data_IF_329574754825
#
_entry.id   IF_329574754825
#
_cell.length_a   1.000
_cell.length_b   1.000
_cell.length_c   1.000
_cell.angle_alpha   90.00
_cell.angle_beta   90.00
_cell.angle_gamma   90.00
#
_symmetry.space_group_name_H-M   'P 1'
#
loop_
_entity.id
_entity.type
_entity.pdbx_description
1 polymer ?
#
# COMPACT_ATOMS: atom_id res chain seq x y z
N UNK A 1 16.84 -32.17 22.22
CA UNK A 1 16.38 -30.90 22.86
C UNK A 1 16.55 -29.83 22.27
N UNK A 2 15.49 -29.26 21.52
CA UNK A 2 14.93 -28.04 21.21
C UNK A 2 15.57 -26.59 21.30
N UNK A 3 15.50 -25.75 20.23
CA UNK A 3 15.88 -24.33 20.49
C UNK A 3 14.45 -24.12 19.12
N UNK A 4 13.86 -22.99 19.75
CA UNK A 4 12.48 -22.71 19.05
C UNK A 4 13.31 -21.04 18.92
N UNK A 5 13.19 -20.66 17.79
CA UNK A 5 13.91 -19.76 17.26
C UNK A 5 12.50 -19.20 16.76
N UNK A 6 12.03 -18.10 17.72
CA UNK A 6 10.95 -17.09 16.78
C UNK A 6 11.61 -16.26 16.14
N UNK A 7 11.15 -16.27 14.78
CA UNK A 7 11.69 -15.26 13.79
C UNK A 7 11.00 -13.76 13.99
N UNK A 8 11.35 -12.81 14.73
CA UNK A 8 10.43 -11.55 14.76
C UNK A 8 10.91 -11.11 13.12
N UNK A 9 9.47 -10.60 12.66
CA UNK A 9 9.14 -9.99 11.50
C UNK A 9 9.35 -8.67 11.43
N UNK A 10 10.73 -8.41 11.43
CA UNK A 10 10.83 -6.22 11.34
C UNK A 10 10.32 -6.02 9.78
N UNK A 11 9.36 -5.53 9.69
CA UNK A 11 9.10 -5.22 8.55
C UNK A 11 8.99 -3.40 8.42
N UNK A 12 9.77 -2.98 8.19
CA UNK A 12 10.04 -1.69 8.19
C UNK A 12 9.13 -0.64 6.65
N UNK A 13 7.97 -0.54 6.72
CA UNK A 13 7.39 0.06 6.07
C UNK A 13 7.72 1.60 6.13
N UNK A 14 8.22 2.55 5.34
CA UNK A 14 8.50 3.46 5.03
C UNK A 14 7.63 4.41 4.72
N UNK A 15 6.92 5.01 5.60
CA UNK A 15 6.72 6.48 5.33
C UNK A 15 7.90 7.33 5.69
N UNK A 16 8.86 7.60 4.76
CA UNK A 16 9.79 8.42 5.22
C UNK A 16 9.40 9.71 6.06
N UNK A 17 9.26 9.35 7.23
CA UNK A 17 9.05 9.90 8.63
C UNK A 17 10.20 10.27 8.66
N UNK A 18 11.17 11.10 8.17
CA UNK A 18 12.75 11.69 8.44
C UNK A 18 12.18 12.89 9.44
N UNK A 19 11.99 12.15 11.02
CA UNK A 19 12.19 12.87 12.24
C UNK A 19 14.02 13.08 12.04
N UNK A 20 14.03 14.31 11.98
CA UNK A 20 15.26 15.21 12.50
C UNK A 20 15.58 14.40 13.85
N UNK A 21 16.45 13.28 14.15
CA UNK A 21 17.01 12.35 14.97
C UNK A 21 18.38 12.97 14.73
N UNK A 22 18.83 14.55 14.91
CA UNK A 22 20.26 14.83 15.36
C UNK A 22 20.91 14.74 16.51
N UNK A 23 21.22 13.66 16.73
CA UNK A 23 21.93 12.64 17.97
C UNK A 23 22.40 14.25 18.87
N UNK A 24 22.11 14.56 20.10
CA UNK A 24 22.49 15.49 21.12
C UNK A 24 23.05 14.70 22.20
N UNK A 25 23.71 13.78 21.72
CA UNK A 25 24.76 12.88 23.03
C UNK A 25 26.65 13.05 22.08
N UNK A 26 27.23 13.86 22.39
CA UNK A 26 28.81 13.84 21.93
C UNK A 26 29.09 13.41 23.12
N UNK A 27 29.92 12.46 23.76
CA UNK A 27 30.32 12.28 24.57
C UNK A 27 31.75 13.01 24.87
N UNK A 28 32.51 13.46 26.06
CA UNK A 28 33.72 14.10 26.25
C UNK A 28 34.54 12.98 26.21
N UNK A 29 35.82 12.26 25.35
CA UNK A 29 36.15 11.68 25.17
C UNK A 29 37.26 11.38 23.69
N UNK A 30 37.54 12.97 22.87
CA UNK A 30 38.97 12.35 21.64
C UNK A 30 39.12 14.22 21.55
N UNK A 31 39.69 14.41 21.71
CA UNK A 31 40.54 15.87 21.78
C UNK A 31 41.87 15.40 21.51
N UNK A 32 42.82 15.58 20.18
CA UNK A 32 43.83 15.03 20.10
C UNK A 32 44.57 17.01 20.27
N UNK A 33 45.28 17.00 21.75
CA UNK A 33 46.01 18.04 21.85
C UNK A 33 47.01 18.57 20.76
N UNK A 34 46.29 20.32 20.45
CA UNK A 34 47.33 20.93 19.77
C UNK A 34 47.52 22.21 20.85
N UNK A 35 48.07 22.71 21.46
CA UNK A 35 48.51 24.14 22.35
C UNK A 35 48.92 25.23 21.76
N UNK A 36 47.96 26.40 21.85
CA UNK A 36 48.56 27.59 21.38
C UNK A 36 47.98 28.96 22.22
N UNK A 37 48.66 29.23 23.07
CA UNK A 37 48.07 30.33 23.72
C UNK A 37 47.39 31.87 22.98
N UNK A 38 46.65 32.15 23.36
CA UNK A 38 46.21 33.46 23.18
C UNK A 38 44.71 33.93 24.00
N UNK A 39 45.10 34.77 24.74
CA UNK A 39 44.02 35.46 25.95
C UNK A 39 42.60 35.33 25.63
N UNK A 40 41.98 34.45 26.86
CA UNK A 40 40.26 34.40 26.97
C UNK A 40 39.89 36.05 27.23
N UNK A 41 39.33 36.63 26.87
CA UNK A 41 38.36 37.47 27.00
C UNK A 41 36.99 37.43 27.57
N UNK A 42 36.70 37.26 28.70
CA UNK A 42 35.60 37.00 29.54
C UNK A 42 33.88 37.65 28.95
N UNK A 43 34.18 38.77 27.81
CA UNK A 43 32.81 39.42 28.05
C UNK A 43 32.35 39.70 26.19
N UNK A 44 31.88 38.44 25.51
CA UNK A 44 30.88 38.61 24.72
C UNK A 44 30.07 37.60 24.55
N UNK A 45 28.97 38.15 25.35
CA UNK A 45 27.88 36.62 25.03
C UNK A 45 27.43 36.63 23.53
N UNK A 46 27.40 35.51 23.01
CA UNK A 46 27.33 34.46 21.98
C UNK A 46 25.66 34.53 22.09
N UNK A 47 24.71 35.59 21.48
CA UNK A 47 23.32 35.23 21.53
C UNK A 47 23.34 33.86 20.85
N UNK A 48 22.80 32.98 21.55
CA UNK A 48 22.39 31.73 21.03
C UNK A 48 20.69 31.93 20.31
N UNK A 49 20.96 32.68 19.07
CA UNK A 49 19.91 32.79 18.05
C UNK A 49 19.68 31.21 18.07
N UNK A 50 17.93 31.32 18.94
CA UNK A 50 17.28 30.11 18.67
C UNK A 50 16.60 29.37 17.12
N UNK A 51 17.44 28.22 17.14
CA UNK A 51 17.02 27.26 16.14
C UNK A 51 15.34 26.65 16.33
N UNK A 52 14.74 28.24 15.22
CA UNK A 52 12.90 28.08 15.24
C UNK A 52 13.09 26.62 14.66
N UNK A 53 12.41 25.89 15.32
CA UNK A 53 11.93 24.46 14.56
C UNK A 53 11.15 25.06 13.91
N UNK A 54 11.50 25.11 12.86
CA UNK A 54 10.90 24.97 11.12
C UNK A 54 9.32 24.93 11.08
N UNK A 55 7.99 25.60 11.79
CA UNK A 55 6.39 24.63 11.61
C UNK A 55 6.41 24.28 10.30
N UNK A 56 5.97 22.88 10.23
CA UNK A 56 5.52 21.95 9.19
C UNK A 56 4.52 22.70 8.46
N UNK A 57 4.95 22.65 6.91
CA UNK A 57 4.20 23.21 6.12
C UNK A 57 2.24 22.68 6.51
N UNK A 58 1.79 23.38 6.04
CA UNK A 58 0.04 23.03 6.45
C UNK A 58 -0.51 22.54 4.67
N UNK A 59 -0.75 21.20 4.61
CA UNK A 59 -1.13 20.59 3.48
C UNK A 59 -2.65 21.59 2.75
N UNK A 60 -2.82 21.86 1.50
CA UNK A 60 -3.51 23.31 0.92
C UNK A 60 -4.28 22.02 -0.04
N UNK A 61 -5.77 21.81 -0.11
CA UNK A 61 -6.74 20.86 -1.00
C UNK A 61 -6.69 21.68 -2.74
N UNK A 62 -5.58 22.46 -3.25
CA UNK A 62 -6.32 22.89 -4.43
C UNK A 62 -6.69 22.19 -5.55
N UNK A 63 -6.29 20.51 -5.53
CA UNK A 63 -6.90 19.36 -6.61
C UNK A 63 -7.00 18.54 -6.23
N UNK A 64 -8.26 17.79 -6.96
CA UNK A 64 -8.66 16.21 -6.90
C UNK A 64 -7.69 15.56 -5.99
N UNK A 65 -7.78 14.81 -4.47
CA UNK A 65 -6.78 13.57 -5.21
C UNK A 65 -7.29 12.56 -5.06
N UNK A 66 -5.96 11.46 -5.74
CA UNK A 66 -6.04 10.45 -6.54
C UNK A 66 -4.84 9.40 -5.86
N UNK A 67 -5.68 8.10 -5.35
CA UNK A 67 -4.37 6.94 -4.52
C UNK A 67 -4.21 6.52 -6.02
N UNK A 68 -3.18 6.25 -6.63
CA UNK A 68 -2.34 5.56 -7.80
C UNK A 68 -1.34 4.66 -7.20
N UNK A 69 -1.04 3.90 -7.97
CA UNK A 69 0.05 2.88 -7.72
C UNK A 69 0.62 1.67 -9.00
N UNK A 70 1.84 1.07 -8.65
CA UNK A 70 2.31 0.63 -9.53
C UNK A 70 2.63 -1.28 -9.06
N UNK A 71 1.31 -1.99 -9.83
CA UNK A 71 1.62 -3.28 -10.01
C UNK A 71 1.75 -3.78 -11.23
N UNK A 72 2.46 -5.32 -11.17
CA UNK A 72 3.17 -6.28 -11.95
C UNK A 72 4.04 -6.91 -11.28
N UNK A 73 4.70 -7.49 -12.27
CA UNK A 73 5.86 -8.51 -11.92
C UNK A 73 7.40 -8.35 -11.68
N UNK A 74 8.36 -8.65 -10.51
CA UNK A 74 9.13 -8.52 -9.59
C UNK A 74 9.96 -8.25 -11.37
N UNK A 75 10.92 -6.87 -10.68
CA UNK A 75 12.34 -6.90 -12.03
C UNK A 75 11.17 -6.15 -13.54
N UNK A 76 10.26 -5.89 -13.60
CA UNK A 76 9.62 -4.99 -14.65
C UNK A 76 10.01 -3.74 -14.53
N UNK A 77 10.07 -3.22 -13.30
CA UNK A 77 10.89 -1.93 -13.28
C UNK A 77 9.72 -0.59 -12.60
N UNK A 78 8.74 -0.97 -11.94
CA UNK A 78 8.05 -0.88 -11.07
C UNK A 78 8.80 0.21 -10.48
N UNK A 79 9.61 0.28 -9.29
CA UNK A 79 10.29 1.26 -9.20
C UNK A 79 10.94 2.19 -9.68
N UNK A 80 11.95 1.74 -10.47
CA UNK A 80 12.03 2.50 -11.99
C UNK A 80 11.28 3.45 -12.25
N UNK A 81 9.77 3.30 -12.87
CA UNK A 81 8.87 3.87 -13.13
C UNK A 81 8.39 4.92 -12.42
N UNK A 82 8.42 5.17 -10.86
CA UNK A 82 7.53 5.64 -9.76
C UNK A 82 9.08 6.46 -9.59
N UNK A 83 10.15 6.07 -9.51
CA UNK A 83 11.28 7.22 -9.77
C UNK A 83 11.35 8.21 -10.68
N UNK A 84 11.06 7.40 -12.15
CA UNK A 84 10.51 8.56 -13.41
C UNK A 84 9.66 9.27 -13.15
N UNK A 85 8.31 9.10 -12.80
CA UNK A 85 7.35 9.85 -12.47
C UNK A 85 7.53 11.30 -11.72
N UNK A 86 8.13 10.56 -10.07
CA UNK A 86 8.48 11.81 -9.06
C UNK A 86 9.54 12.63 -9.63
N UNK A 87 10.31 12.18 -10.66
CA UNK A 87 11.50 13.26 -10.92
C UNK A 87 10.75 14.23 -12.11
N UNK A 88 9.53 14.15 -12.94
CA UNK A 88 9.51 14.57 -13.63
C UNK A 88 8.27 15.55 -13.40
N UNK A 89 7.08 15.18 -12.17
CA UNK A 89 6.15 15.53 -11.60
C UNK A 89 6.14 15.79 -10.35
N UNK A 90 7.16 15.52 -9.41
CA UNK A 90 7.25 15.96 -7.92
C UNK A 90 8.48 15.66 -7.35
N UNK A 91 8.67 16.16 -6.29
CA UNK A 91 10.06 15.81 -5.66
C UNK A 91 10.82 14.94 -5.94
N UNK A 92 11.67 14.97 -6.89
CA UNK A 92 12.51 13.00 -7.57
C UNK A 92 12.79 12.60 -6.19
N UNK A 93 12.83 11.36 -6.37
CA UNK A 93 13.09 9.91 -5.16
C UNK A 93 13.73 9.22 -5.82
N UNK A 94 14.88 8.71 -5.63
CA UNK A 94 15.57 7.96 -6.42
C UNK A 94 15.40 6.06 -6.01
N UNK A 95 15.45 5.67 -6.54
CA UNK A 95 15.46 4.04 -6.36
C UNK A 95 15.91 3.83 -4.97
N UNK A 96 16.49 4.31 -4.32
CA UNK A 96 17.10 4.13 -3.11
C UNK A 96 16.51 4.56 -1.89
N UNK A 97 16.09 5.68 -2.25
CA UNK A 97 14.86 6.46 -1.25
C UNK A 97 13.26 5.98 -1.42
N UNK A 98 13.20 5.42 -2.41
CA UNK A 98 11.53 4.59 -2.32
C UNK A 98 11.81 2.95 -1.54
N UNK A 99 12.88 2.02 -1.89
CA UNK A 99 13.45 1.16 -1.26
C UNK A 99 14.67 1.24 -0.38
N UNK A 100 13.98 1.82 0.72
CA UNK A 100 15.20 2.33 1.81
C UNK A 100 15.51 1.41 2.78
N UNK A 101 14.90 0.15 2.77
CA UNK A 101 14.95 -0.69 4.27
C UNK A 101 16.65 -1.57 3.61
N UNK A 102 17.26 -2.10 4.76
CA UNK A 102 18.45 -2.37 4.30
C UNK A 102 18.16 -4.13 3.71
N UNK A 103 17.57 -4.43 3.60
CA UNK A 103 17.08 -5.88 3.20
C UNK A 103 16.22 -5.62 1.61
N UNK A 104 15.54 -4.56 1.46
CA UNK A 104 15.32 -4.61 -0.41
C UNK A 104 16.57 -3.82 -0.87
N UNK A 105 17.46 -2.65 -0.12
CA UNK A 105 19.04 -2.43 -0.96
C UNK A 105 19.81 -3.83 -1.20
N UNK A 106 19.70 -4.97 0.16
CA UNK A 106 20.93 -6.07 -0.39
C UNK A 106 19.73 -6.77 -1.29
N UNK A 107 18.79 -7.69 -1.30
CA UNK A 107 18.03 -8.13 -2.47
C UNK A 107 18.06 -7.81 -4.07
N UNK A 108 17.96 -6.18 -3.55
CA UNK A 108 17.37 -5.05 -5.36
C UNK A 108 15.86 -5.40 -5.19
N UNK A 109 15.08 -5.95 -4.61
CA UNK A 109 13.48 -6.24 -5.01
C UNK A 109 12.93 -4.97 -3.42
N UNK A 110 11.59 -4.45 -3.98
CA UNK A 110 10.77 -3.78 -3.35
C UNK A 110 9.91 -4.92 -2.45
N UNK A 111 10.37 -4.53 -1.19
CA UNK A 111 9.71 -5.57 -0.30
C UNK A 111 7.72 -5.28 0.77
N UNK A 112 8.22 -4.10 1.17
CA UNK A 112 7.12 -2.92 1.81
C UNK A 112 6.44 -2.10 0.85
N UNK A 113 5.39 -1.81 0.58
CA UNK A 113 4.99 -0.71 -0.02
C UNK A 113 5.39 0.96 0.01
N UNK A 114 5.80 1.34 -0.68
CA UNK A 114 6.21 2.93 -0.69
C UNK A 114 5.36 4.08 -1.09
N UNK A 115 5.52 5.28 0.04
CA UNK A 115 4.25 5.91 -0.44
C UNK A 115 5.03 7.51 -0.99
N UNK A 116 4.95 8.08 -2.26
CA UNK A 116 5.34 9.24 -2.63
C UNK A 116 4.31 9.87 -3.30
N UNK A 117 4.41 11.31 -2.89
CA UNK A 117 3.71 12.56 -3.64
C UNK A 117 4.06 12.78 -5.01
N UNK A 118 3.46 13.17 -5.94
CA UNK A 118 3.57 14.41 -7.12
C UNK A 118 2.09 14.79 -7.44
N UNK A 119 2.36 16.11 -8.52
CA UNK A 119 1.31 16.40 -8.91
C UNK A 119 1.04 16.97 -10.83
N UNK A 120 0.46 16.02 -11.33
CA UNK A 120 -0.27 16.83 -12.84
C UNK A 120 -0.85 18.76 -12.73
N UNK A 121 -1.15 19.30 -13.84
CA UNK A 121 -1.43 20.43 -13.76
C UNK A 121 -3.41 20.31 -13.27
N UNK A 122 -3.43 18.75 -13.52
CA UNK A 122 -5.11 18.73 -12.87
C UNK A 122 -5.50 17.99 -11.50
N UNK A 123 -4.50 17.11 -11.31
CA UNK A 123 -4.81 16.51 -9.57
C UNK A 123 -3.30 15.98 -9.13
N UNK A 124 -3.31 15.83 -7.72
CA UNK A 124 -2.33 15.66 -6.89
C UNK A 124 -2.90 14.03 -6.48
N UNK A 125 -1.82 13.55 -6.97
CA UNK A 125 -1.47 11.58 -7.09
C UNK A 125 -0.67 11.39 -5.54
N UNK A 126 -1.79 10.48 -4.28
CA UNK A 126 -0.37 9.94 -3.61
C UNK A 126 -0.33 8.10 -4.18
N UNK A 127 0.91 7.73 -4.50
CA UNK A 127 1.59 6.88 -5.19
C UNK A 127 1.93 5.59 -4.12
N UNK A 128 1.58 4.00 -4.50
CA UNK A 128 1.89 3.55 -3.69
C UNK A 128 2.79 2.57 -4.77
N UNK A 129 4.18 2.45 -4.63
CA UNK A 129 4.58 1.21 -5.24
C UNK A 129 4.69 0.02 -4.17
N UNK A 130 3.91 -1.35 -4.90
CA UNK A 130 4.00 -2.18 -4.71
C UNK A 130 4.99 -3.12 -5.02
N UNK A 131 5.52 -4.12 -3.97
CA UNK A 131 6.23 -4.94 -3.99
C UNK A 131 5.79 -6.31 -5.55
N UNK A 132 6.48 -6.86 -6.01
CA UNK A 132 6.70 -7.01 -7.16
C UNK A 132 6.32 -8.61 -6.66
N UNK A 133 7.23 -9.18 -5.75
CA UNK A 133 7.60 -10.84 -5.75
C UNK A 133 6.55 -11.18 -4.84
N UNK A 134 6.05 -12.96 -5.55
CA UNK A 134 5.53 -13.85 -4.60
C UNK A 134 5.41 -13.54 -2.71
N UNK A 135 6.23 -13.84 -2.42
CA UNK A 135 6.57 -13.60 -0.79
C UNK A 135 6.48 -12.44 -0.06
N UNK A 136 5.60 -11.27 -1.46
CA UNK A 136 5.36 -10.37 -0.63
C UNK A 136 3.79 -9.84 -0.89
N UNK A 137 3.10 -11.00 -1.35
CA UNK A 137 1.92 -10.71 -1.97
C UNK A 137 0.89 -9.93 -0.70
N UNK A 138 1.14 -10.25 0.71
CA UNK A 138 0.25 -9.50 1.66
C UNK A 138 0.65 -8.48 1.65
N UNK A 139 1.31 -7.57 1.39
CA UNK A 139 1.74 -6.12 1.35
C UNK A 139 1.26 -5.47 -0.07
N UNK A 140 1.40 -6.55 -1.03
CA UNK A 140 0.55 -5.63 -2.46
C UNK A 140 -0.34 -5.78 -2.17
N UNK A 141 -1.37 -6.62 -1.79
CA UNK A 141 -2.68 -6.90 -1.52
C UNK A 141 -3.40 -5.28 -1.01
N UNK A 142 -2.34 -5.06 0.58
CA UNK A 142 -2.68 -4.25 1.46
C UNK A 142 -2.54 -2.81 0.65
N UNK A 143 -1.30 -2.62 -0.75
CA UNK A 143 -0.95 -1.39 -1.09
C UNK A 143 -2.23 -1.17 -2.25
N UNK A 144 -2.48 -2.44 -2.76
CA UNK A 144 -3.87 -2.51 -3.56
C UNK A 144 -4.92 -1.92 -3.60
N UNK A 145 -5.18 -2.04 -1.98
CA UNK A 145 -6.87 -1.96 -1.59
C UNK A 145 -6.84 -0.70 -1.31
N UNK A 146 -5.50 0.13 -0.80
CA UNK A 146 -5.76 1.80 -1.28
C UNK A 146 -5.83 2.77 -2.39
N UNK A 147 -5.98 2.01 -3.52
CA UNK A 147 -5.75 2.79 -4.91
C UNK A 147 -7.06 2.78 -5.26
N UNK A 148 -7.26 4.16 -6.34
CA UNK A 148 -8.38 4.76 -6.75
C UNK A 148 -7.91 4.17 -8.60
N UNK A 149 -6.87 3.94 -8.71
CA UNK A 149 -6.50 2.81 -10.50
C UNK A 149 -5.45 2.45 -9.85
N UNK A 150 -4.43 2.05 -11.03
CA UNK A 150 -3.10 1.44 -11.05
C UNK A 150 -2.28 1.44 -12.42
N UNK A 151 -1.67 1.50 -11.77
CA UNK A 151 -0.36 1.08 -13.13
C UNK A 151 0.28 -0.20 -13.19
N UNK A 152 -0.19 -0.66 -14.49
CA UNK A 152 0.16 -2.06 -15.00
C UNK A 152 1.61 -1.70 -15.31
N UNK A 153 2.84 -2.79 -14.94
CA UNK A 153 3.76 -2.59 -15.51
C UNK A 153 4.36 -3.59 -15.92
N UNK A 154 4.26 -3.97 -17.16
CA UNK A 154 4.89 -5.41 -17.54
C UNK A 154 6.25 -5.10 -18.82
N UNK A 155 7.10 -5.53 -18.82
CA UNK A 155 8.02 -5.21 -19.50
C UNK A 155 8.47 -6.44 -20.99
N UNK A 156 8.52 -5.46 -22.01
CA UNK A 156 7.88 -5.58 -23.10
C UNK A 156 8.75 -6.26 -24.10
N UNK A 157 10.02 -7.01 -23.72
CA UNK A 157 10.72 -8.11 -23.76
C UNK A 157 10.16 -9.30 -23.28
N UNK A 158 9.54 -9.16 -21.87
CA UNK A 158 9.14 -10.82 -21.84
C UNK A 158 8.21 -10.56 -21.75
N UNK A 159 7.07 -9.83 -21.76
CA UNK A 159 5.77 -9.96 -21.89
C UNK A 159 4.98 -10.24 -20.49
N UNK A 160 3.40 -10.39 -20.32
CA UNK A 160 2.99 -11.03 -18.97
C UNK A 160 3.40 -12.51 -18.34
N UNK A 161 3.81 -11.98 -17.21
CA UNK A 161 4.64 -13.06 -16.49
C UNK A 161 3.49 -13.45 -15.39
N UNK A 162 4.08 -14.70 -14.51
CA UNK A 162 2.93 -15.35 -13.65
C UNK A 162 2.92 -14.34 -12.61
N UNK A 163 3.28 -13.26 -11.76
CA UNK A 163 2.79 -12.16 -10.25
C UNK A 163 2.02 -11.08 -11.43
N UNK A 164 2.39 -11.20 -12.86
CA UNK A 164 1.31 -10.04 -13.90
C UNK A 164 -0.18 -10.36 -13.25
N UNK A 165 -0.20 -11.93 -13.48
CA UNK A 165 -1.64 -12.01 -13.67
C UNK A 165 -2.08 -12.27 -12.40
N UNK A 166 -1.42 -12.95 -11.36
CA UNK A 166 -1.90 -12.70 -9.59
C UNK A 166 -2.14 -11.10 -9.50
N UNK A 167 -1.44 -10.49 -9.50
CA UNK A 167 -1.87 -8.77 -9.88
C UNK A 167 -3.09 -8.28 -10.24
N UNK A 168 -3.30 -8.46 -11.72
CA UNK A 168 -4.47 -8.41 -11.81
C UNK A 168 -5.26 -9.00 -11.34
N UNK A 169 -5.61 -10.27 -11.22
CA UNK A 169 -6.12 -10.71 -9.67
C UNK A 169 -6.45 -10.15 -8.88
N UNK A 170 -5.40 -9.47 -7.98
CA UNK A 170 -5.67 -9.17 -6.76
C UNK A 170 -6.18 -7.58 -6.75
N UNK A 171 -5.70 -6.89 -7.65
CA UNK A 171 -6.04 -6.07 -8.06
C UNK A 171 -7.71 -5.59 -8.33
N UNK A 172 -8.67 -6.59 -9.00
CA UNK A 172 -9.48 -6.81 -9.43
C UNK A 172 -10.26 -7.04 -8.13
N UNK A 173 -9.76 -7.74 -7.11
CA UNK A 173 -10.69 -8.40 -6.07
C UNK A 173 -10.47 -7.29 -4.98
N UNK A 174 -9.51 -7.00 -4.90
CA UNK A 174 -9.77 -5.28 -3.63
C UNK A 174 -9.99 -4.23 -4.29
N UNK A 175 -10.75 -4.33 -5.37
CA UNK A 175 -12.07 -3.46 -6.09
C UNK A 175 -11.12 -2.38 -6.67
N UNK A 176 -10.13 -2.06 -7.46
CA UNK A 176 -9.21 -1.10 -8.25
C UNK A 176 -10.18 -1.07 -9.18
N UNK A 177 -10.68 0.04 -9.86
CA UNK A 177 -11.73 0.01 -10.86
C UNK A 177 -11.29 0.74 -12.07
N UNK A 178 -9.64 0.78 -12.45
CA UNK A 178 -9.82 1.25 -13.44
C UNK A 178 -7.98 0.71 -13.84
N UNK A 179 -7.58 0.60 -14.69
CA UNK A 179 -5.83 0.23 -14.88
C UNK A 179 -5.33 0.94 -15.86
N UNK A 180 -3.91 1.59 -16.14
CA UNK A 180 -3.23 2.28 -17.31
C UNK A 180 -2.64 0.95 -17.36
N UNK A 181 -1.67 0.80 -18.57
CA UNK A 181 -0.74 -0.28 -18.76
C UNK A 181 0.21 0.32 -19.27
N UNK A 182 1.92 0.43 -18.84
CA UNK A 182 3.16 1.05 -18.89
C UNK A 182 3.65 -0.61 -19.40
N UNK A 183 3.79 -0.56 -20.55
CA UNK A 183 4.82 -1.58 -21.40
C UNK A 183 6.60 -0.37 -21.34
N UNK A 184 7.16 -1.57 -20.19
CA UNK A 184 8.58 -0.61 -19.72
C UNK A 184 9.72 -1.32 -20.57
N UNK A 185 10.62 -0.88 -20.86
CA UNK A 185 11.96 -1.43 -21.12
C UNK A 185 12.14 -1.26 -22.83
N UNK A 186 10.95 -0.50 -23.35
CA UNK A 186 11.16 -1.23 -25.23
C UNK A 186 12.62 -0.65 -25.56
N UNK A 187 13.50 -0.43 -25.07
CA UNK A 187 15.04 0.42 -25.32
C UNK A 187 15.58 -0.86 -25.58
N UNK A 188 15.36 -2.27 -25.26
CA UNK A 188 15.93 -3.71 -25.18
C UNK A 188 14.96 -4.37 -26.70
N UNK A 189 14.00 -3.95 -26.77
CA UNK A 189 13.14 -4.95 -28.16
C UNK A 189 13.63 -3.80 -29.11
N UNK A 190 14.34 -4.28 -30.55
CA UNK A 190 14.06 -3.77 -31.56
C UNK A 190 12.94 -3.98 -33.07
N UNK A 191 12.26 -5.08 -32.40
CA UNK A 191 10.80 -5.20 -32.93
C UNK A 191 9.62 -5.08 -32.80
N UNK A 192 9.28 -4.06 -33.54
CA UNK A 192 8.42 -3.62 -33.42
C UNK A 192 6.66 -4.38 -33.90
N UNK A 193 7.48 -5.82 -34.03
CA UNK A 193 6.14 -6.99 -34.69
C UNK A 193 5.76 -7.46 -32.86
N UNK A 194 6.89 -7.77 -32.36
CA UNK A 194 6.85 -8.05 -30.52
C UNK A 194 5.98 -7.00 -29.59
N UNK A 195 6.48 -5.59 -29.66
CA UNK A 195 5.56 -4.90 -29.31
C UNK A 195 4.28 -4.76 -29.38
N UNK A 196 3.75 -5.17 -30.24
CA UNK A 196 2.31 -5.49 -30.65
C UNK A 196 2.15 -6.78 -30.61
N UNK A 197 2.67 -7.73 -30.22
CA UNK A 197 2.32 -9.03 -29.44
C UNK A 197 1.65 -9.37 -28.51
N UNK A 198 2.87 -8.22 -27.79
CA UNK A 198 2.83 -7.96 -26.16
C UNK A 198 1.70 -7.72 -26.01
N UNK A 199 1.07 -6.40 -26.50
CA UNK A 199 0.08 -5.26 -26.44
C UNK A 199 -1.15 -6.12 -26.52
N UNK A 200 -1.53 -7.34 -27.59
CA UNK A 200 -2.28 -7.87 -27.56
C UNK A 200 -1.94 -8.78 -26.77
N UNK A 201 -1.38 -10.00 -26.16
CA UNK A 201 -1.65 -10.68 -24.60
C UNK A 201 -2.09 -9.72 -23.83
N UNK A 202 -1.62 -8.69 -23.51
CA UNK A 202 -2.42 -7.89 -22.04
C UNK A 202 -3.15 -7.46 -22.35
N UNK A 203 -3.72 -7.11 -23.53
CA UNK A 203 -5.31 -6.25 -23.66
C UNK A 203 -5.84 -7.87 -23.43
N UNK A 204 -5.83 -8.90 -23.69
CA UNK A 204 -6.84 -10.57 -23.80
C UNK A 204 -6.79 -10.87 -22.35
N UNK A 205 -5.58 -10.79 -21.70
CA UNK A 205 -5.33 -11.22 -20.64
C UNK A 205 -6.30 -9.80 -19.11
N UNK A 206 -6.39 -8.80 -19.77
CA UNK A 206 -6.73 -8.06 -18.76
C UNK A 206 -8.31 -8.24 -19.21
N UNK A 207 -9.06 -8.57 -20.15
CA UNK A 207 -10.07 -8.67 -20.77
C UNK A 207 -10.71 -10.22 -20.08
N UNK A 208 -9.74 -10.75 -19.92
CA UNK A 208 -10.01 -12.33 -19.07
C UNK A 208 -10.37 -12.18 -17.49
N UNK A 209 -9.86 -11.04 -16.76
CA UNK A 209 -9.77 -10.28 -15.66
C UNK A 209 -11.02 -9.72 -15.24
N UNK A 210 -12.43 -9.50 -16.20
CA UNK A 210 -13.24 -8.49 -16.48
C UNK A 210 -12.71 -6.67 -16.33
N UNK A 211 -11.14 -6.23 -16.80
CA UNK A 211 -11.21 -5.26 -17.08
C UNK A 211 -11.41 -4.81 -18.44
N UNK A 212 -12.08 -3.72 -18.96
CA UNK A 212 -11.51 -2.85 -20.16
C UNK A 212 -10.46 -3.13 -20.83
N UNK A 213 -10.16 -4.59 -21.92
CA UNK A 213 -8.85 -4.86 -22.15
C UNK A 213 -8.99 -4.50 -23.50
N UNK A 214 -9.88 -3.48 -24.30
CA UNK A 214 -9.90 -3.30 -25.35
C UNK A 214 -9.13 -1.61 -25.61
N UNK A 215 -9.69 -1.40 -24.55
CA UNK A 215 -9.88 0.32 -24.43
C UNK A 215 -8.65 1.01 -23.44
N UNK A 216 -8.65 0.33 -22.86
CA UNK A 216 -7.39 0.51 -21.53
C UNK A 216 -6.26 1.30 -22.60
N UNK A 217 -5.90 2.33 -21.99
CA UNK A 217 -4.85 3.06 -22.74
C UNK A 217 -3.09 1.85 -22.16
N UNK A 218 -2.58 2.01 -23.17
CA UNK A 218 -1.22 1.43 -23.18
C UNK A 218 -0.22 2.12 -23.99
N UNK A 219 0.72 2.60 -23.21
CA UNK A 219 1.78 3.81 -23.20
C UNK A 219 3.32 2.31 -23.24
N UNK A 220 4.04 2.42 -24.62
CA UNK A 220 5.32 2.01 -24.25
C UNK A 220 6.25 3.03 -24.46
N UNK A 221 7.43 2.66 -23.61
CA UNK A 221 8.35 3.52 -23.06
C UNK A 221 9.66 2.77 -22.02
N UNK A 222 10.50 3.80 -21.79
CA UNK A 222 11.66 3.36 -21.29
C UNK A 222 11.47 4.07 -19.59
N UNK A 223 11.28 3.78 -18.84
CA UNK A 223 11.33 4.55 -17.36
C UNK A 223 13.06 5.00 -17.03
N UNK A 224 13.77 3.70 -17.23
CA UNK A 224 15.26 4.29 -17.08
C UNK A 224 15.70 5.59 -18.16
N UNK A 225 15.54 5.39 -19.60
CA UNK A 225 15.82 6.17 -20.45
C UNK A 225 15.23 7.66 -19.73
N UNK A 226 14.19 7.71 -19.40
CA UNK A 226 13.32 8.90 -18.50
C UNK A 226 14.54 9.21 -17.31
N UNK A 227 14.71 8.75 -16.68
CA UNK A 227 15.83 8.34 -15.79
C UNK A 227 17.12 9.27 -15.80
N UNK A 228 17.57 9.02 -16.61
CA UNK A 228 18.99 9.13 -17.25
C UNK A 228 18.97 10.00 -18.17
N UNK A 229 17.92 10.90 -18.38
CA UNK A 229 17.79 11.79 -19.54
C UNK A 229 18.12 11.29 -20.79
N UNK A 230 18.05 10.01 -21.38
CA UNK A 230 18.76 9.31 -22.47
C UNK A 230 17.04 9.22 -23.45
N UNK A 231 17.34 8.97 -24.82
CA UNK A 231 15.86 9.01 -25.91
C UNK A 231 14.87 9.45 -25.17
N UNK A 232 14.59 10.89 -25.23
CA UNK A 232 13.52 11.62 -24.66
C UNK A 232 12.48 11.11 -25.52
N UNK A 233 12.15 10.66 -26.25
CA UNK A 233 11.04 9.87 -26.94
C UNK A 233 10.59 8.67 -26.52
N UNK A 234 11.41 7.75 -26.09
CA UNK A 234 10.64 6.84 -24.97
C UNK A 234 10.80 6.91 -24.03
N UNK A 235 11.61 8.19 -23.56
CA UNK A 235 11.62 8.59 -22.04
C UNK A 235 10.76 9.26 -21.32
N UNK A 236 11.26 10.43 -21.34
CA UNK A 236 10.57 11.67 -20.64
C UNK A 236 9.26 11.67 -21.15
N UNK A 237 9.05 11.89 -22.39
CA UNK A 237 7.85 12.23 -23.55
C UNK A 237 6.77 10.78 -22.96
N UNK A 238 6.90 9.45 -23.01
CA UNK A 238 6.62 8.49 -22.34
C UNK A 238 5.81 8.31 -21.10
N UNK A 239 6.62 9.03 -20.04
CA UNK A 239 6.23 9.18 -19.08
C UNK A 239 4.81 10.65 -18.63
N UNK A 240 5.15 11.38 -19.84
CA UNK A 240 4.19 12.86 -20.03
C UNK A 240 2.98 11.72 -20.16
N UNK A 241 2.96 11.11 -21.43
CA UNK A 241 1.63 10.63 -22.15
C UNK A 241 1.22 9.09 -21.27
N UNK A 242 1.59 8.64 -20.40
CA UNK A 242 1.49 7.80 -19.17
C UNK A 242 0.29 8.93 -18.56
N UNK A 243 1.16 9.63 -18.08
CA UNK A 243 0.55 10.79 -16.96
C UNK A 243 -1.21 11.39 -17.45
N UNK A 244 -1.19 11.76 -18.49
CA UNK A 244 -1.99 12.13 -19.19
C UNK A 244 -3.54 11.23 -19.82
N UNK A 245 -2.61 10.07 -20.10
CA UNK A 245 -3.62 8.85 -19.68
C UNK A 245 -3.95 8.61 -18.47
N UNK A 246 -2.82 8.45 -17.50
CA UNK A 246 -3.85 8.11 -15.67
C UNK A 246 -4.77 9.52 -15.50
N UNK A 247 -4.54 10.47 -16.08
CA UNK A 247 -5.22 11.76 -15.94
C UNK A 247 -6.75 12.16 -16.35
N UNK A 248 -6.78 11.13 -17.61
CA UNK A 248 -7.92 10.77 -18.48
C UNK A 248 -8.72 9.70 -18.32
N UNK A 249 -8.43 8.59 -17.83
CA UNK A 249 -9.00 7.54 -17.52
C UNK A 249 -9.04 6.67 -16.27
N UNK A 250 -8.75 7.66 -15.44
CA UNK A 250 -9.10 6.97 -14.10
C UNK A 250 -9.80 7.83 -13.30
N UNK A 251 -10.88 7.31 -13.70
CA UNK A 251 -11.90 8.00 -13.02
C UNK A 251 -11.67 9.00 -11.13
N UNK A 252 -12.14 10.60 -11.37
CA UNK A 252 -12.11 11.11 -9.92
C UNK A 252 -13.09 10.15 -8.84
N UNK A 253 -12.39 9.81 -7.86
CA UNK A 253 -12.81 8.80 -7.32
C UNK A 253 -14.09 9.42 -6.48
N UNK A 254 -15.45 9.17 -6.28
CA UNK A 254 -16.44 9.94 -5.38
C UNK A 254 -15.82 9.36 -3.54
N UNK A 255 -15.66 10.27 -2.74
CA UNK A 255 -15.68 10.58 -1.61
C UNK A 255 -16.51 9.72 -0.34
N UNK A 256 -16.68 9.40 0.44
CA UNK A 256 -17.86 8.95 0.93
C UNK A 256 -17.46 9.72 2.52
N UNK A 257 -17.53 11.05 2.54
CA UNK A 257 -17.13 12.11 3.52
C UNK A 257 -18.31 11.99 4.51
N UNK A 258 -19.55 11.56 4.47
CA UNK A 258 -20.71 12.03 5.16
C UNK A 258 -21.23 10.78 5.90
N UNK A 259 -20.19 9.34 5.74
CA UNK A 259 -20.19 8.66 6.60
C UNK A 259 -19.64 8.12 7.76
N UNK A 260 -19.70 7.76 8.88
CA UNK A 260 -18.85 7.59 9.70
C UNK A 260 -17.39 7.04 9.69
N UNK A 261 -16.36 7.73 10.10
CA UNK A 261 -14.74 7.29 9.90
C UNK A 261 -14.32 6.01 10.49
N UNK A 262 -13.71 5.59 9.29
CA UNK A 262 -13.07 4.33 9.51
C UNK A 262 -11.68 4.35 8.46
N UNK A 263 -10.91 4.01 9.22
CA UNK A 263 -9.47 3.92 8.61
C UNK A 263 -9.01 2.51 9.40
N UNK A 264 -7.82 1.63 8.49
CA UNK A 264 -7.47 0.45 8.59
C UNK A 264 -6.35 0.92 8.39
N UNK A 265 -5.55 -0.04 9.97
CA UNK A 265 -4.31 0.30 9.79
C UNK A 265 -3.40 -0.82 9.51
N UNK A 266 -2.12 0.08 8.77
CA UNK A 266 -1.06 -0.39 7.92
C UNK A 266 -0.08 -0.72 8.51
N UNK A 267 0.53 0.63 9.10
CA UNK A 267 1.61 -0.17 10.28
C UNK A 267 1.46 1.33 11.62
N UNK A 268 2.51 0.58 11.99
CA UNK A 268 2.41 1.32 13.76
C UNK A 268 4.04 1.94 14.22
N UNK A 269 4.13 3.24 14.67
CA UNK A 269 5.55 3.94 14.85
C UNK A 269 5.26 3.96 15.80
N UNK A 270 6.28 4.03 17.10
CA UNK A 270 6.75 4.85 17.71
C UNK A 270 7.25 6.20 18.03
N UNK A 271 6.70 7.49 18.06
CA UNK A 271 7.72 8.48 18.04
C UNK A 271 8.21 9.51 19.58
N UNK A 272 9.70 8.97 19.84
CA UNK A 272 9.88 9.75 20.81
C UNK A 272 9.80 11.12 21.34
N UNK A 273 9.17 11.33 22.50
CA UNK A 273 8.47 12.32 23.21
C UNK A 273 7.15 12.81 22.77
N UNK A 274 6.59 11.99 21.33
CA UNK A 274 5.35 12.20 20.82
C UNK A 274 4.12 11.29 20.75
N UNK A 275 5.18 10.10 20.79
CA UNK A 275 3.81 8.58 20.91
C UNK A 275 3.97 7.92 19.87
N UNK A 276 2.49 7.03 19.87
CA UNK A 276 2.09 6.43 18.79
C UNK A 276 1.33 7.01 17.65
N UNK A 277 1.77 6.52 16.31
CA UNK A 277 1.56 7.31 15.36
C UNK A 277 0.71 5.67 14.39
N UNK A 278 -0.30 5.81 13.73
CA UNK A 278 -0.67 4.82 12.63
C UNK A 278 -0.72 5.21 11.53
N UNK A 279 -0.30 4.32 11.08
CA UNK A 279 -0.62 5.29 9.23
C UNK A 279 -1.74 3.84 8.48
N UNK A 280 -2.12 4.95 7.77
CA UNK A 280 -3.54 4.26 6.45
C UNK A 280 -4.28 4.86 5.68
N UNK A 281 -4.80 4.38 4.75
CA UNK A 281 -5.90 5.41 4.09
C UNK A 281 -7.56 5.59 4.97
N UNK A 282 -7.66 6.22 5.14
CA UNK A 282 -9.12 6.81 5.08
C UNK A 282 -10.22 6.25 4.45
N UNK A 283 -11.11 5.18 4.53
CA UNK A 283 -11.78 4.60 3.49
C UNK A 283 -12.94 5.01 3.41
N UNK A 284 -13.31 5.77 5.08
CA UNK A 284 -14.73 6.99 4.78
C UNK A 284 -14.89 7.51 5.61
N UNK A 285 -15.40 8.67 5.76
CA UNK A 285 -15.85 9.52 6.62
C UNK A 285 -15.15 10.67 6.78
N UNK A 286 -14.48 11.41 7.71
CA UNK A 286 -13.41 12.78 7.90
C UNK A 286 -13.00 12.35 9.75
N UNK A 287 -11.72 12.63 9.82
CA UNK A 287 -11.42 12.75 11.20
C UNK A 287 -10.82 13.77 11.40
N UNK A 288 -10.96 14.55 12.89
CA UNK A 288 -10.13 15.95 13.08
C UNK A 288 -9.42 15.94 14.07
N UNK A 289 -8.79 16.48 14.20
CA UNK A 289 -7.82 16.95 15.22
C UNK A 289 -8.18 17.09 16.79
N UNK A 290 -7.96 16.05 17.86
CA UNK A 290 -9.05 16.58 19.34
C UNK A 290 -10.21 15.45 18.92
N UNK A 291 -10.50 14.35 18.03
CA UNK A 291 -11.60 13.56 17.99
C UNK A 291 -11.84 12.27 18.87
N UNK A 292 -12.70 11.92 19.38
CA UNK A 292 -12.45 10.81 20.20
C UNK A 292 -12.93 9.75 19.45
N UNK A 293 -11.97 8.90 18.78
CA UNK A 293 -11.99 7.46 18.14
C UNK A 293 -12.01 6.31 18.79
N UNK A 294 -11.94 4.88 18.18
CA UNK A 294 -12.12 3.62 18.56
C UNK A 294 -11.12 2.59 17.55
N UNK A 295 -10.23 2.45 18.52
CA UNK A 295 -9.46 0.60 17.67
C UNK A 295 -10.09 -0.01 17.84
N UNK A 296 -10.38 -0.83 16.50
CA UNK A 296 -11.69 -2.18 16.90
C UNK A 296 -10.60 -3.34 16.00
N UNK A 297 -10.91 -4.16 16.30
CA UNK A 297 -10.75 -6.01 16.05
C UNK A 297 -9.21 -6.32 16.61
N UNK A 298 -8.66 -7.51 16.63
CA UNK A 298 -8.14 -8.45 16.98
C UNK A 298 -7.49 -8.30 18.64
N UNK A 299 -7.95 -7.55 19.03
CA UNK A 299 -7.73 -7.16 20.32
C UNK A 299 -9.04 -6.55 20.96
N UNK A 300 -8.92 -7.03 22.31
CA UNK A 300 -9.88 -5.67 22.99
C UNK A 300 -10.03 -4.67 22.20
N UNK A 301 -11.37 -3.88 21.71
CA UNK A 301 -11.41 -2.14 21.53
C UNK A 301 -11.24 -1.39 23.08
N UNK A 302 -10.34 -0.23 22.25
CA UNK A 302 -10.02 0.67 23.13
C UNK A 302 -10.28 2.12 22.52
N UNK A 303 -10.70 3.29 23.27
CA UNK A 303 -11.25 4.51 22.98
C UNK A 303 -9.63 5.03 23.27
N UNK A 304 -9.86 5.97 22.10
CA UNK A 304 -8.34 7.15 22.32
C UNK A 304 -8.86 8.60 21.36
N UNK A 305 -7.78 9.61 21.89
CA UNK A 305 -7.59 10.61 21.22
C UNK A 305 -6.82 10.39 19.92
N UNK A 306 -7.23 11.21 18.51
CA UNK A 306 -6.55 11.70 17.82
C UNK A 306 -5.93 13.29 17.96
N UNK A 307 -4.27 13.08 17.98
CA UNK A 307 -3.75 14.81 18.79
C UNK A 307 -3.05 15.37 17.72
N UNK A 308 -2.94 14.53 16.19
CA UNK A 308 -2.15 15.36 15.06
C UNK A 308 -2.86 14.48 13.87
N UNK A 309 -2.94 14.49 12.72
CA UNK A 309 -2.68 14.68 11.25
C UNK A 309 -2.10 14.96 10.53
N UNK A 310 -1.03 13.98 10.06
CA UNK A 310 -0.02 14.13 8.96
C UNK A 310 -0.36 13.84 7.77
N UNK A 311 0.13 14.33 6.25
CA UNK A 311 0.30 13.48 5.19
C UNK A 311 1.61 13.76 4.35
N UNK A 312 1.98 13.10 4.06
CA UNK A 312 3.20 13.84 3.25
C UNK A 312 4.25 14.77 4.26
N UNK A 313 4.14 14.71 5.41
CA UNK A 313 5.01 15.61 6.25
C UNK A 313 4.60 16.42 6.64
N UNK A 314 3.36 16.96 5.80
CA UNK A 314 2.62 18.33 6.05
C UNK A 314 1.25 18.12 7.33
N UNK A 315 1.13 18.64 8.12
CA UNK A 315 -0.01 18.77 8.79
C UNK A 315 -1.34 19.37 8.17
N UNK A 316 -2.28 18.10 8.59
CA UNK A 316 -3.79 18.27 8.34
C UNK A 316 -4.69 18.88 9.81
N UNK A 317 -5.61 19.78 9.55
CA UNK A 317 -6.78 20.38 11.00
C UNK A 317 -7.55 18.86 10.71
N UNK A 318 -7.62 18.18 9.48
CA UNK A 318 -8.74 16.92 9.13
C UNK A 318 -8.55 16.44 8.27
N UNK A 319 -8.39 14.85 8.22
CA UNK A 319 -8.21 13.83 7.31
C UNK A 319 -9.29 13.47 6.85
N UNK A 320 -9.92 12.92 5.47
CA UNK A 320 -11.08 12.98 5.11
C UNK A 320 -10.84 11.48 3.76
N UNK A 321 -11.90 11.11 3.64
CA UNK A 321 -12.10 9.93 3.00
C UNK A 321 -11.19 10.06 1.45
N UNK A 322 -10.35 9.10 1.51
CA UNK A 322 -9.06 9.04 0.24
C UNK A 322 -7.73 9.34 1.18
N UNK A 323 -8.13 10.40 1.71
CA UNK A 323 -6.47 10.79 2.00
C UNK A 323 -5.55 9.15 2.72
N UNK A 324 -4.16 9.31 2.45
CA UNK A 324 -3.19 8.04 3.23
C UNK A 324 -2.20 9.46 4.12
N UNK A 325 -2.76 9.32 5.85
CA UNK A 325 -2.55 9.44 6.96
C UNK A 325 -1.98 8.97 7.79
N UNK A 326 -1.02 9.71 8.61
CA UNK A 326 -0.42 9.34 9.66
C UNK A 326 -1.46 9.76 10.35
N UNK A 327 -2.13 8.94 12.07
CA UNK A 327 -2.86 9.39 12.81
C UNK A 327 -1.86 9.41 14.23
N UNK A 328 -1.64 10.56 14.72
CA UNK A 328 -1.06 10.26 16.38
C UNK A 328 -2.24 9.88 17.28
N UNK A 329 -1.57 9.34 18.32
CA UNK A 329 -2.75 8.77 19.03
C UNK A 329 -2.53 9.37 20.09
N UNK A 330 -3.06 9.08 21.47
CA UNK A 330 -3.19 10.47 22.95
C UNK A 330 -3.40 8.47 23.87
N UNK A 331 -2.25 8.40 24.32
CA UNK A 331 -2.44 7.01 25.69
C UNK A 331 -1.91 5.91 25.06
N UNK A 332 -1.83 5.98 23.97
CA UNK A 332 -1.78 4.35 23.12
C UNK A 332 0.17 3.97 22.79
N UNK A 333 -0.23 2.80 23.55
CA UNK A 333 1.49 2.13 23.72
C UNK A 333 1.32 1.22 22.07
N UNK A 334 2.66 1.32 21.79
CA UNK A 334 3.33 0.48 20.39
C UNK A 334 2.52 -0.71 20.54
N UNK A 335 2.85 -1.46 22.08
CA UNK A 335 2.21 -2.54 21.60
C UNK A 335 0.80 -3.12 22.12
N UNK A 336 -0.41 -1.63 21.89
CA UNK A 336 -1.70 -1.86 22.37
C UNK A 336 -1.86 -1.72 21.02
N UNK A 337 -1.70 -1.39 19.89
CA UNK A 337 -1.95 -1.10 18.67
C UNK A 337 -1.16 -2.21 17.43
N UNK A 338 -1.89 -2.73 16.81
CA UNK A 338 -1.27 -3.55 15.62
C UNK A 338 -1.89 -3.37 14.12
N UNK A 339 -1.25 -3.60 12.84
CA UNK A 339 -1.12 -3.93 11.82
C UNK A 339 -2.86 -4.55 11.33
N UNK A 340 -3.75 -4.44 10.46
CA UNK A 340 -5.05 -5.11 10.37
C UNK A 340 -6.00 -4.60 11.55
N UNK A 341 -5.93 -3.86 12.49
CA UNK A 341 -7.22 -3.10 13.16
C UNK A 341 -7.61 -1.90 12.42
N UNK A 342 -8.47 -1.51 12.59
CA UNK A 342 -9.28 -0.25 12.52
C UNK A 342 -8.79 0.65 13.59
N UNK A 343 -9.22 2.30 12.93
CA UNK A 343 -9.56 3.21 13.70
C UNK A 343 -11.03 3.78 13.14
N UNK A 344 -11.88 3.81 13.89
CA UNK A 344 -13.21 3.85 14.03
C UNK A 344 -13.94 5.71 14.93
N UNK A 345 -15.09 5.44 13.84
CA UNK A 345 -15.89 6.41 14.92
C UNK A 345 -16.49 5.75 16.49
N UNK A 346 -16.48 5.92 17.34
CA UNK A 346 -16.94 5.05 18.57
C UNK A 346 -18.28 4.29 18.47
N UNK A 347 -18.51 3.03 18.31
CA UNK A 347 -19.07 2.06 18.25
C UNK A 347 -20.03 2.19 17.06
N UNK A 348 -19.18 2.24 15.77
CA UNK A 348 -19.73 2.43 14.38
C UNK A 348 -19.23 1.12 13.60
N UNK A 349 -18.47 0.48 14.19
CA UNK A 349 -17.91 -0.82 13.43
C UNK A 349 -17.52 -2.00 15.03
N UNK A 350 -17.92 -2.92 14.83
CA UNK A 350 -17.73 -4.25 15.96
C UNK A 350 -16.95 -5.53 15.83
N UNK A 351 -16.32 -5.97 16.18
CA UNK A 351 -15.20 -7.13 15.97
C UNK A 351 -16.08 -8.26 15.79
N UNK A 352 -15.77 -9.42 14.99
CA UNK A 352 -16.72 -10.47 14.51
C UNK A 352 -15.63 -11.95 14.69
N UNK A 353 -16.06 -12.63 14.63
CA UNK A 353 -15.64 -14.29 14.46
C UNK A 353 -16.56 -15.05 13.94
N UNK A 354 -17.42 -14.97 13.53
CA UNK A 354 -18.53 -15.80 12.62
C UNK A 354 -19.56 -14.70 11.72
N UNK A 355 -19.19 -15.53 10.60
CA UNK A 355 -19.95 -14.53 9.38
C UNK A 355 -20.46 -16.01 7.82
N UNK A 356 -21.25 -14.99 7.48
CA UNK A 356 -21.78 -16.02 5.76
C UNK A 356 -20.88 -15.51 4.81
N UNK A 357 -19.88 -16.47 4.40
CA UNK A 357 -19.81 -15.52 3.04
C UNK A 357 -20.52 -16.48 1.61
N UNK A 358 -20.17 -15.06 0.56
CA UNK A 358 -20.24 -15.75 -0.75
C UNK A 358 -19.08 -15.61 -1.06
N UNK A 359 -18.83 -16.77 -2.10
CA UNK A 359 -17.57 -16.97 -2.37
C UNK A 359 -17.33 -17.34 -3.61
N UNK A 360 -16.12 -17.11 -4.54
CA UNK A 360 -16.11 -17.99 -5.91
C UNK A 360 -14.27 -18.49 -5.66
N UNK A 361 -13.68 -19.64 -5.88
CA UNK A 361 -13.09 -20.67 -6.03
C UNK A 361 -12.75 -20.42 -7.41
N UNK A 362 -11.06 -19.88 -7.21
CA UNK A 362 -10.53 -19.83 -8.44
C UNK A 362 -10.32 -21.20 -9.29
N UNK A 363 -10.01 -20.98 -10.26
CA UNK A 363 -9.67 -22.56 -11.37
C UNK A 363 -8.30 -22.74 -11.00
N UNK A 364 -7.46 -23.84 -11.65
CA UNK A 364 -5.94 -23.73 -12.22
C UNK A 364 -6.08 -22.72 -13.07
N UNK A 365 -6.75 -22.49 -14.25
CA UNK A 365 -5.99 -22.02 -15.31
C UNK A 365 -6.19 -20.08 -14.61
N UNK A 366 -6.62 -20.05 -13.47
CA UNK A 366 -6.56 -18.73 -12.93
C UNK A 366 -6.10 -18.65 -12.02
N UNK A 367 -5.01 -19.45 -11.73
CA UNK A 367 -3.72 -19.88 -10.85
C UNK A 367 -4.18 -20.17 -9.33
N UNK A 368 -6.17 -20.63 -9.12
CA UNK A 368 -6.21 -21.13 -8.21
C UNK A 368 -5.95 -23.04 -7.61
N UNK A 369 -6.79 -23.28 -7.21
CA UNK A 369 -6.78 -24.52 -6.66
C UNK A 369 -7.07 -25.67 -8.23
N UNK A 370 -6.44 -26.92 -8.12
CA UNK A 370 -6.81 -28.04 -9.05
C UNK A 370 -7.14 -29.06 -8.32
N UNK A 371 -7.11 -29.09 -7.19
CA UNK A 371 -8.12 -29.97 -6.33
C UNK A 371 -9.47 -29.41 -5.93
N UNK A 372 -10.38 -30.25 -5.35
CA UNK A 372 -11.94 -29.76 -4.47
C UNK A 372 -11.15 -29.84 -3.00
N UNK A 373 -11.96 -28.75 -2.54
CA UNK A 373 -11.69 -29.15 -0.78
C UNK A 373 -13.01 -29.46 0.01
N UNK A 374 -13.14 -29.49 1.17
CA UNK A 374 -14.00 -30.26 1.77
C UNK A 374 -14.48 -29.61 2.77
N UNK A 375 -15.53 -30.28 3.80
CA UNK A 375 -15.63 -29.49 5.56
C UNK A 375 -14.54 -29.38 6.06
N UNK A 376 -14.38 -28.60 7.01
CA UNK A 376 -13.18 -27.78 7.85
C UNK A 376 -12.08 -27.74 7.62
N UNK A 377 -11.96 -27.03 5.83
CA UNK A 377 -11.28 -26.46 5.18
C UNK A 377 -10.49 -25.05 6.36
N UNK A 378 -9.20 -24.83 5.85
CA UNK A 378 -8.58 -23.77 6.98
C UNK A 378 -7.68 -23.18 6.48
N UNK A 379 -8.29 -22.37 4.96
CA UNK A 379 -7.20 -21.44 4.59
C UNK A 379 -6.90 -20.03 5.64
N UNK A 380 -6.32 -19.12 4.93
CA UNK A 380 -6.39 -17.48 5.31
C UNK A 380 -7.16 -17.02 4.53
N UNK A 381 -8.05 -15.82 5.12
CA UNK A 381 -8.88 -15.20 4.88
C UNK A 381 -8.12 -13.52 4.81
N UNK A 382 -8.00 -12.72 3.93
CA UNK A 382 -7.58 -11.46 3.81
C UNK A 382 -8.59 -10.87 3.91
N UNK A 383 -8.83 -9.77 4.73
CA UNK A 383 -9.61 -8.74 5.04
C UNK A 383 -8.69 -7.30 5.14
N UNK A 384 -8.75 -6.29 4.34
CA UNK A 384 -8.34 -4.70 4.53
C UNK A 384 -6.87 -5.13 4.33
N UNK A 385 -6.23 -4.56 5.80
CA UNK A 385 -4.73 -4.80 6.37
C UNK A 385 -4.15 -6.04 6.92
N UNK A 386 -5.38 -6.79 7.15
CA UNK A 386 -4.84 -8.27 8.23
C UNK A 386 -5.57 -9.42 7.26
N UNK A 387 -4.46 -10.27 7.63
CA UNK A 387 -4.80 -11.97 7.15
C UNK A 387 -5.25 -12.78 8.65
N UNK A 388 -6.46 -13.58 8.74
CA UNK A 388 -6.58 -14.04 9.69
C UNK A 388 -7.19 -16.15 9.12
N UNK A 389 -6.38 -16.48 9.93
CA UNK A 389 -7.17 -18.16 9.50
C UNK A 389 -8.46 -18.45 10.13
N UNK A 390 -9.39 -19.17 9.25
CA UNK A 390 -10.51 -19.28 9.44
C UNK A 390 -11.03 -20.75 9.20
N UNK A 391 -11.99 -21.56 9.76
CA UNK A 391 -12.65 -22.59 9.25
C UNK A 391 -13.60 -22.78 9.01
N UNK A 392 -13.85 -23.27 7.44
CA UNK A 392 -14.83 -22.99 6.46
C UNK A 392 -16.41 -24.03 6.70
N UNK A 393 -17.42 -23.71 6.90
CA UNK A 393 -18.42 -25.11 7.14
C UNK A 393 -19.01 -24.56 6.11
N UNK A 394 -19.48 -25.82 5.16
CA UNK A 394 -20.15 -26.35 4.29
C UNK A 394 -21.69 -25.73 4.23
N UNK A 395 -22.16 -25.31 3.31
CA UNK A 395 -23.95 -25.77 3.73
C UNK A 395 -24.50 -27.47 3.80
N UNK A 396 -25.16 -27.74 4.24
CA UNK A 396 -25.95 -29.25 4.63
C UNK A 396 -25.95 -29.91 3.11
N UNK A 397 -25.58 -30.60 2.66
CA UNK A 397 -26.24 -31.56 1.09
C UNK A 397 -24.74 -31.65 0.43
N UNK A 398 -23.59 -30.26 0.71
CA UNK A 398 -22.43 -29.94 -0.27
C UNK A 398 -21.17 -30.98 0.56
N UNK A 399 -20.57 -31.82 0.22
CA UNK A 399 -19.70 -32.32 0.51
C UNK A 399 -18.44 -32.02 0.41
N UNK A 400 -18.10 -31.49 -0.99
CA UNK A 400 -16.75 -30.73 -1.25
C UNK A 400 -17.26 -29.64 -2.21
N UNK A 401 -16.22 -28.79 -2.61
CA UNK A 401 -16.47 -27.21 -3.24
C UNK A 401 -15.32 -27.72 -4.33
N UNK A 402 -15.38 -27.64 -5.80
CA UNK A 402 -14.64 -27.68 -6.39
C UNK A 402 -14.14 -26.10 -7.11
N UNK A 403 -12.77 -26.36 -7.96
CA UNK A 403 -12.17 -24.69 -8.58
C UNK A 403 -13.53 -24.65 -9.20
N UNK A 404 -13.48 -23.28 -9.64
CA UNK A 404 -14.77 -22.75 -10.68
C UNK A 404 -16.07 -22.69 -9.47
N UNK A 405 -15.84 -22.84 -8.61
CA UNK A 405 -17.09 -22.94 -7.68
C UNK A 405 -17.68 -21.38 -7.52
N UNK A 406 -18.63 -21.23 -7.59
CA UNK A 406 -19.82 -20.23 -6.81
C UNK A 406 -20.71 -20.32 -5.65
N UNK A 407 -20.29 -19.89 -4.41
CA UNK A 407 -21.28 -20.58 -3.09
C UNK A 407 -21.11 -20.08 -1.59
N UNK A 408 -22.11 -20.06 -1.11
CA UNK A 408 -22.43 -19.61 -0.09
C UNK A 408 -22.01 -20.96 1.43
N UNK A 409 -21.06 -20.39 2.00
CA UNK A 409 -20.43 -21.26 3.37
C UNK A 409 -20.18 -20.07 4.71
N UNK A 410 -20.66 -20.57 5.59
CA UNK A 410 -20.18 -20.01 6.91
C UNK A 410 -18.65 -20.39 6.94
N UNK A 411 -18.31 -19.30 7.71
CA UNK A 411 -16.35 -18.96 8.18
C UNK A 411 -16.71 -18.53 9.92
N UNK A 412 -16.03 -19.28 10.69
CA UNK A 412 -15.41 -18.76 11.88
C UNK A 412 -13.68 -18.37 11.78
N UNK A 413 -13.69 -17.66 12.10
CA UNK A 413 -12.07 -17.15 12.52
C UNK A 413 -11.62 -17.66 13.87
N UNK A 414 -10.13 -17.68 13.74
CA UNK A 414 -9.63 -17.98 14.68
C UNK A 414 -9.22 -16.32 15.85
N UNK A 415 -9.42 -15.20 15.29
CA UNK A 415 -9.52 -14.03 16.11
C UNK A 415 -10.48 -12.99 15.45
N UNK A 416 -10.90 -12.26 16.36
CA UNK A 416 -12.11 -11.23 16.02
C UNK A 416 -11.33 -10.19 15.16
N UNK A 417 -12.38 -10.19 14.27
CA UNK A 417 -11.68 -8.73 13.28
C UNK A 417 -12.98 -7.67 12.98
N UNK A 418 -12.76 -6.40 12.91
CA UNK A 418 -13.33 -5.11 12.54
C UNK A 418 -14.26 -5.67 11.36
N UNK A 419 -15.38 -6.15 11.68
CA UNK A 419 -16.02 -6.49 9.74
C UNK A 419 -17.59 -5.87 9.45
N UNK A 420 -17.91 -5.93 8.70
CA UNK A 420 -18.91 -5.35 8.06
C UNK A 420 -19.75 -5.63 7.10
N UNK A 421 -20.83 -6.11 6.91
CA UNK A 421 -21.73 -6.88 5.62
C UNK A 421 -21.21 -6.09 4.30
N UNK A 422 -20.96 -7.24 3.25
CA UNK A 422 -20.27 -6.67 1.58
C UNK A 422 -18.96 -6.67 2.14
N UNK A 423 -18.46 -6.33 3.18
CA UNK A 423 -16.87 -6.60 2.93
C UNK A 423 -16.26 -7.50 2.41
N UNK A 424 -15.15 -7.50 1.39
CA UNK A 424 -14.77 -7.96 0.65
C UNK A 424 -13.30 -8.43 1.09
N UNK A 425 -13.13 -10.23 0.85
CA UNK A 425 -12.02 -10.68 1.10
C UNK A 425 -11.21 -11.91 -0.24
N UNK A 426 -9.79 -11.98 0.04
CA UNK A 426 -9.38 -13.28 -0.70
C UNK A 426 -9.20 -14.26 0.06
N UNK A 427 -9.37 -15.27 -0.44
CA UNK A 427 -8.78 -16.44 0.28
C UNK A 427 -7.61 -17.16 -0.40
N UNK A 428 -6.87 -17.77 0.76
CA UNK A 428 -4.94 -17.63 0.42
C UNK A 428 -4.43 -19.53 0.98
N UNK A 429 -3.70 -19.78 0.37
CA UNK A 429 -3.20 -21.04 0.58
C UNK A 429 -1.99 -21.55 0.25
N UNK A 430 -1.16 -21.47 1.20
CA UNK A 430 0.29 -21.98 0.70
C UNK A 430 1.17 -20.80 -0.47
N UNK A 431 0.88 -19.68 -0.01
CA UNK A 431 1.25 -18.59 -0.55
C UNK A 431 0.45 -18.31 -2.33
N UNK A 432 -0.87 -18.76 -2.32
CA UNK A 432 -1.42 -18.21 -3.70
C UNK A 432 -3.01 -18.08 -2.98
N UNK A 433 -3.45 -17.42 -4.13
CA UNK A 433 -4.68 -16.77 -3.80
C UNK A 433 -5.64 -18.07 -4.42
N UNK A 434 -6.69 -18.82 -3.93
CA UNK A 434 -7.16 -19.82 -4.40
C UNK A 434 -8.83 -19.28 -4.45
N UNK A 435 -9.61 -18.31 -4.28
CA UNK A 435 -10.78 -17.77 -3.96
C UNK A 435 -10.85 -16.18 -3.48
N UNK A 436 -11.82 -15.42 -3.70
CA UNK A 436 -12.53 -14.26 -3.38
C UNK A 436 -13.83 -14.36 -3.21
N UNK A 437 -14.40 -13.39 -2.42
CA UNK A 437 -15.42 -13.57 -1.71
C UNK A 437 -15.97 -12.10 -1.46
N UNK A 438 -17.08 -12.52 -0.57
CA UNK A 438 -18.24 -11.30 0.15
C UNK A 438 -18.59 -11.35 1.06
N UNK A 439 -18.60 -10.85 2.34
CA UNK A 439 -19.43 -11.33 3.62
C UNK A 439 -21.18 -10.62 3.08
N UNK A 440 -21.67 -11.94 3.40
CA UNK A 440 -22.82 -11.60 2.98
C UNK A 440 -23.76 -11.26 3.98
N UNK A 441 -23.32 -12.18 5.35
CA UNK A 441 -23.85 -11.99 6.55
C UNK A 441 -22.80 -12.05 7.54
N UNK A 442 -23.54 -11.06 9.04
CA UNK A 442 -22.43 -11.44 9.87
C UNK A 442 -23.51 -12.47 11.30
N UNK A 443 -23.14 -13.39 11.71
CA UNK A 443 -23.49 -14.07 12.70
C UNK A 443 -22.98 -13.86 13.96
N UNK A 444 -22.26 -13.70 14.37
CA UNK A 444 -21.29 -13.51 15.56
C UNK A 444 -19.86 -12.94 15.92
#
# INVERSE_FOLDING_TARGET
>A
PGASGAAQGGGVAIFDVAICSESLYATPEDTPHLCGAAECNPHRGVGYEGIQAMAKAKFERNKPHVNIGTIGHVDHGKTTLTAAITKQFGDFKSYDMIDSAPEEKARGITISTAHVEYETPNRHYAHVDCPGHADYVKNMITGAAQMDGAILVVNAADGPMPQTREHILLARQVGVPQLVVFLNKVDQVDDEELLELVEMEVRELLSSYDFDGDNIPIVAGSALAALEDRNPEIGATKIAELMEAVDTWIPTPERPIDQPFLMPIEDVFSISGRGTVVTGRIERGVVTVGEEIEIVGIRPSKKTTVTGVEMFRKLLDRGEAGDNVGALLRGIGRDDVERGQILCKPGSVKPHTKFEAEAYILTKEEGGRHTPFFANYRPQFYFRTTDVTGTVALPEGTEMVMPGDNLKFEVELISPIAMEEKLRFAIREGGRTVGAGVVSKIIE
#
